data_IF_042479791951
#
_entry.id   IF_042479791951
#
_cell.length_a   1.000
_cell.length_b   1.000
_cell.length_c   1.000
_cell.angle_alpha   90.00
_cell.angle_beta   90.00
_cell.angle_gamma   90.00
#
_symmetry.space_group_name_H-M   'P 1'
#
loop_
_entity.id
_entity.type
_entity.pdbx_description
1 polymer ?
#
# COMPACT_ATOMS: atom_id res chain seq x y z
N UNK A 1 51.61 57.92 17.56
CA UNK A 1 49.78 57.50 17.83
C UNK A 1 50.04 56.20 17.22
N UNK A 2 50.20 54.80 17.76
CA UNK A 2 50.04 54.01 17.11
C UNK A 2 48.53 52.84 17.24
N UNK A 3 47.93 52.63 16.50
CA UNK A 3 46.37 51.98 16.69
C UNK A 3 46.81 50.84 16.10
N UNK A 4 46.66 49.39 16.50
CA UNK A 4 46.36 48.12 16.47
C UNK A 4 45.04 47.84 15.78
N UNK A 5 44.63 47.47 14.83
CA UNK A 5 43.06 46.76 14.29
C UNK A 5 43.82 45.26 14.60
N UNK A 6 43.08 44.06 15.30
CA UNK A 6 43.34 42.60 15.01
C UNK A 6 41.90 42.38 14.06
N UNK A 7 42.00 41.87 13.46
CA UNK A 7 41.82 40.88 12.66
C UNK A 7 41.34 39.81 13.11
N UNK A 8 39.92 39.92 13.68
CA UNK A 8 39.07 38.64 14.23
C UNK A 8 38.21 37.55 13.01
N UNK A 9 39.28 36.43 13.12
CA UNK A 9 38.39 35.20 12.38
C UNK A 9 36.92 34.88 13.12
N UNK A 10 36.48 34.58 12.17
CA UNK A 10 34.62 33.98 12.82
C UNK A 10 35.10 32.83 12.20
N UNK A 11 35.38 31.48 12.89
CA UNK A 11 35.16 30.19 12.68
C UNK A 11 33.54 29.67 12.77
N UNK A 12 33.12 29.58 11.43
CA UNK A 12 31.59 29.09 11.42
C UNK A 12 31.56 27.73 11.62
N UNK A 13 31.59 27.33 13.02
CA UNK A 13 31.27 26.03 13.09
C UNK A 13 29.85 25.57 12.37
N UNK A 14 30.20 24.32 11.56
CA UNK A 14 29.60 23.76 10.92
C UNK A 14 29.12 22.61 11.78
N UNK A 15 27.82 22.53 12.38
CA UNK A 15 27.08 21.51 13.00
C UNK A 15 26.81 20.09 11.76
N UNK A 16 27.78 19.39 11.93
CA UNK A 16 26.84 18.50 10.94
C UNK A 16 25.74 17.19 11.94
N UNK A 17 24.95 18.02 11.54
CA UNK A 17 23.37 17.02 12.13
C UNK A 17 23.97 15.49 11.54
N UNK A 18 24.76 14.83 11.68
CA UNK A 18 24.69 13.11 11.68
C UNK A 18 23.51 12.88 12.33
N UNK A 19 22.13 12.75 11.28
CA UNK A 19 21.13 11.87 11.73
C UNK A 19 21.43 10.97 12.57
N UNK A 20 21.22 10.39 13.43
CA UNK A 20 21.33 8.64 13.94
C UNK A 20 20.79 7.74 13.28
N UNK A 21 21.55 6.94 12.67
CA UNK A 21 20.83 5.94 12.35
C UNK A 21 19.99 5.29 13.00
N UNK A 22 18.53 4.87 12.94
CA UNK A 22 17.73 4.81 14.19
C UNK A 22 18.64 2.94 14.29
N UNK A 23 18.69 2.94 15.61
CA UNK A 23 19.52 1.61 16.41
C UNK A 23 17.82 0.61 16.23
N UNK A 24 18.36 -0.52 15.62
CA UNK A 24 17.46 -1.30 15.22
C UNK A 24 16.31 -1.93 16.13
N UNK A 25 15.52 -1.43 17.11
CA UNK A 25 14.20 -2.17 17.82
C UNK A 25 14.24 -3.42 17.59
N UNK A 26 14.90 -4.12 17.57
CA UNK A 26 13.71 -5.84 17.42
C UNK A 26 12.73 -5.63 18.04
N UNK A 27 11.38 -5.21 17.77
CA UNK A 27 10.56 -5.44 18.19
C UNK A 27 10.00 -7.44 18.53
N UNK A 28 10.44 -7.61 19.82
CA UNK A 28 9.98 -9.03 20.43
C UNK A 28 8.56 -8.92 20.75
N UNK A 29 7.63 -7.54 20.74
CA UNK A 29 6.23 -7.53 20.71
C UNK A 29 5.66 -7.62 19.29
N UNK A 30 4.56 -8.02 19.23
CA UNK A 30 3.39 -7.90 18.36
C UNK A 30 3.16 -6.51 18.65
N UNK A 31 2.49 -5.73 17.03
CA UNK A 31 2.25 -4.47 16.89
C UNK A 31 0.91 -4.73 17.43
N UNK A 32 0.78 -3.46 18.25
CA UNK A 32 -0.70 -2.82 18.32
C UNK A 32 -1.42 -1.55 17.79
N UNK A 33 -1.81 -1.91 16.54
CA UNK A 33 -2.23 -1.01 15.80
C UNK A 33 -2.56 0.52 16.78
N UNK A 34 -3.81 0.08 17.47
CA UNK A 34 -4.23 1.85 18.51
C UNK A 34 -2.57 2.95 18.64
N UNK A 35 -1.68 2.40 18.64
CA UNK A 35 -0.33 2.83 19.26
C UNK A 35 0.69 2.68 17.91
N UNK A 36 0.60 2.07 17.57
CA UNK A 36 1.44 2.05 16.20
C UNK A 36 1.34 3.25 15.11
N UNK A 37 2.81 4.15 14.50
CA UNK A 37 2.74 5.00 13.72
C UNK A 37 3.48 4.61 12.59
N UNK A 38 2.95 4.28 11.23
CA UNK A 38 3.20 3.95 10.06
C UNK A 38 3.68 5.22 9.30
N UNK A 39 4.68 5.10 8.52
CA UNK A 39 5.67 5.81 7.49
C UNK A 39 5.48 4.71 6.49
N UNK A 40 4.76 4.49 5.33
CA UNK A 40 4.66 3.18 4.61
C UNK A 40 5.15 3.41 3.48
N UNK A 41 5.43 2.27 2.57
CA UNK A 41 5.13 1.98 1.14
C UNK A 41 4.68 1.25 0.38
N UNK A 42 3.65 1.13 -0.35
CA UNK A 42 3.49 -0.05 -0.96
C UNK A 42 4.85 -0.87 -1.92
N UNK A 43 4.95 -1.84 -2.19
CA UNK A 43 5.37 -2.43 -3.37
C UNK A 43 4.35 -3.16 -4.42
N UNK A 44 4.09 -1.74 -5.18
CA UNK A 44 3.00 -2.17 -5.84
C UNK A 44 3.59 -2.43 -7.29
N UNK A 45 2.85 -3.45 -8.39
CA UNK A 45 3.54 -3.90 -9.52
C UNK A 45 4.72 -4.93 -9.59
N UNK A 46 4.88 -5.39 -8.42
CA UNK A 46 5.95 -6.33 -7.93
C UNK A 46 5.17 -7.84 -8.30
N UNK A 47 4.41 -7.98 -7.17
CA UNK A 47 3.88 -9.38 -7.19
C UNK A 47 2.26 -9.79 -7.06
N UNK A 48 2.06 -8.38 -7.52
CA UNK A 48 0.72 -7.88 -8.54
C UNK A 48 1.21 -6.78 -9.41
N UNK A 49 0.35 -7.23 -10.91
CA UNK A 49 0.93 -6.53 -12.02
C UNK A 49 0.07 -5.33 -12.65
N UNK A 50 0.11 -4.38 -12.61
CA UNK A 50 -0.70 -3.39 -13.52
C UNK A 50 -0.06 -2.61 -14.40
N UNK A 51 -0.47 -2.24 -15.75
CA UNK A 51 0.10 -1.79 -16.44
C UNK A 51 0.30 -0.46 -16.63
N UNK A 52 -0.32 0.27 -15.90
CA UNK A 52 0.30 1.64 -15.46
C UNK A 52 1.31 2.21 -14.51
N UNK A 53 1.81 0.85 -14.14
CA UNK A 53 2.91 1.28 -13.21
C UNK A 53 4.66 0.99 -13.87
N UNK A 54 4.13 0.05 -15.04
CA UNK A 54 5.94 -0.13 -15.76
C UNK A 54 5.11 -0.46 -17.37
N UNK A 55 4.56 0.78 -17.87
CA UNK A 55 4.46 0.88 -19.16
C UNK A 55 5.03 -0.38 -20.52
N UNK A 56 6.65 0.21 -19.66
CA UNK A 56 7.86 -0.27 -20.85
C UNK A 56 8.18 -2.14 -20.76
N UNK A 57 7.43 -2.45 -19.28
CA UNK A 57 6.82 -4.18 -19.16
C UNK A 57 5.90 -4.52 -19.65
N UNK A 58 4.94 -3.81 -19.62
CA UNK A 58 3.82 -3.89 -20.34
C UNK A 58 3.87 -4.19 -21.79
N UNK A 59 4.20 -2.88 -22.16
CA UNK A 59 4.70 -3.63 -23.48
C UNK A 59 5.69 -4.33 -24.25
N UNK A 60 6.36 -4.92 -23.17
CA UNK A 60 7.65 -5.70 -23.73
C UNK A 60 6.54 -6.98 -23.81
N UNK A 61 5.91 -7.39 -22.91
CA UNK A 61 5.47 -9.23 -22.30
C UNK A 61 3.87 -8.92 -22.62
N UNK A 62 3.00 -8.25 -22.42
CA UNK A 62 1.67 -7.88 -21.79
C UNK A 62 1.30 -6.94 -22.86
N UNK A 63 1.53 -6.75 -23.77
CA UNK A 63 1.06 -5.72 -25.08
C UNK A 63 -0.42 -5.94 -25.27
N UNK A 64 -1.30 -5.54 -25.27
CA UNK A 64 -2.52 -5.62 -25.81
C UNK A 64 -3.52 -6.27 -24.93
N UNK A 65 -3.29 -6.79 -23.62
CA UNK A 65 -3.58 -7.61 -22.86
C UNK A 65 -4.29 -6.39 -21.44
N UNK A 66 -5.77 -6.50 -20.80
CA UNK A 66 -5.92 -5.81 -20.40
C UNK A 66 -5.39 -6.20 -18.69
N UNK A 67 -5.10 -6.99 -18.34
CA UNK A 67 -4.48 -7.42 -16.78
C UNK A 67 -3.44 -8.43 -17.02
N UNK A 68 -3.08 -8.96 -15.74
CA UNK A 68 -1.96 -9.98 -15.57
C UNK A 68 -2.69 -11.33 -15.74
N UNK A 69 -3.55 -11.88 -15.76
CA UNK A 69 -4.64 -13.00 -16.21
C UNK A 69 -4.24 -13.15 -17.99
N UNK A 70 -4.59 -12.02 -17.98
CA UNK A 70 -4.63 -12.28 -19.96
C UNK A 70 -3.31 -12.10 -20.56
N UNK A 71 -1.97 -11.24 -19.87
CA UNK A 71 -0.47 -11.61 -20.12
C UNK A 71 -0.31 -13.04 -19.92
N UNK A 72 -0.49 -13.62 -18.82
CA UNK A 72 -0.26 -14.64 -18.71
C UNK A 72 -0.44 -15.79 -19.77
N UNK A 73 -1.52 -15.35 -19.85
CA UNK A 73 -2.71 -16.29 -20.85
C UNK A 73 -1.99 -16.01 -21.89
N UNK A 74 -1.63 -15.05 -22.56
CA UNK A 74 -1.24 -14.69 -23.79
C UNK A 74 0.18 -15.32 -24.00
N UNK A 75 0.95 -15.18 -22.67
CA UNK A 75 2.55 -15.57 -22.36
C UNK A 75 2.79 -16.94 -22.58
N UNK A 76 1.65 -17.99 -22.25
CA UNK A 76 1.88 -19.36 -22.54
C UNK A 76 3.02 -19.58 -21.35
N UNK A 77 3.44 -20.72 -22.14
CA UNK A 77 4.74 -20.87 -21.65
C UNK A 77 6.23 -20.36 -20.74
N UNK A 78 6.04 -19.35 -21.30
CA UNK A 78 7.28 -18.00 -21.11
C UNK A 78 6.76 -17.05 -19.94
N UNK A 79 4.86 -17.02 -19.33
CA UNK A 79 4.98 -16.73 -18.36
C UNK A 79 5.32 -16.60 -16.92
N UNK A 80 5.86 -18.28 -16.95
CA UNK A 80 6.46 -18.39 -15.55
C UNK A 80 7.95 -17.53 -15.48
N UNK A 81 8.76 -17.38 -16.86
CA UNK A 81 10.39 -17.35 -16.82
C UNK A 81 10.18 -15.18 -16.72
N UNK A 82 9.09 -14.75 -17.17
CA UNK A 82 8.95 -13.69 -17.37
C UNK A 82 8.88 -12.89 -15.89
N UNK A 83 7.77 -13.73 -15.33
CA UNK A 83 7.17 -13.00 -13.87
C UNK A 83 8.33 -13.60 -12.94
N UNK A 84 9.05 -14.64 -13.26
CA UNK A 84 10.33 -15.10 -12.14
C UNK A 84 11.14 -14.16 -12.26
N UNK A 85 11.82 -13.45 -13.53
CA UNK A 85 12.47 -12.37 -13.42
C UNK A 85 12.18 -11.24 -12.77
N UNK A 86 10.80 -10.91 -13.42
CA UNK A 86 10.73 -9.64 -12.29
C UNK A 86 10.66 -9.56 -10.98
N UNK A 87 10.11 -10.75 -10.19
CA UNK A 87 10.22 -11.04 -9.20
C UNK A 87 11.31 -10.87 -8.11
N UNK A 88 12.30 -11.50 -9.39
CA UNK A 88 13.58 -11.35 -8.63
C UNK A 88 14.32 -9.50 -8.71
N UNK A 89 14.05 -8.73 -9.65
CA UNK A 89 14.74 -8.04 -10.25
C UNK A 89 13.83 -6.35 -10.06
N UNK A 90 12.75 -7.11 -10.18
CA UNK A 90 11.89 -5.20 -9.88
C UNK A 90 12.09 -4.95 -8.41
N UNK A 91 11.88 -5.33 -7.31
CA UNK A 91 12.26 -5.33 -5.80
C UNK A 91 13.56 -6.18 -5.33
N UNK A 92 14.35 -4.73 -5.04
CA UNK A 92 15.46 -5.35 -4.74
C UNK A 92 16.18 -4.80 -2.71
N UNK A 93 17.36 -5.24 -2.47
CA UNK A 93 17.82 -5.11 -0.71
C UNK A 93 18.12 -3.24 -0.74
N UNK A 94 18.32 -3.00 -2.23
CA UNK A 94 19.07 -1.50 -2.26
C UNK A 94 17.99 -0.89 -2.13
N UNK A 95 16.19 -1.11 -3.06
CA UNK A 95 15.43 -0.74 -2.89
C UNK A 95 14.52 -0.10 -1.61
N UNK A 96 14.98 -1.46 -0.74
CA UNK A 96 14.43 -1.50 0.60
C UNK A 96 15.54 -0.21 1.27
N UNK A 97 16.84 -0.51 1.58
CA UNK A 97 17.79 0.29 2.19
C UNK A 97 17.58 1.60 1.66
N UNK A 98 17.26 2.50 0.71
CA UNK A 98 17.12 3.50 0.21
C UNK A 98 15.42 4.08 0.82
N UNK A 99 14.64 3.35 0.44
CA UNK A 99 13.12 3.47 1.50
C UNK A 99 13.08 3.77 2.89
N UNK A 100 14.62 3.13 3.63
CA UNK A 100 14.63 3.34 4.94
C UNK A 100 15.11 4.53 5.10
N UNK A 101 16.17 5.15 4.42
CA UNK A 101 16.72 6.12 4.15
C UNK A 101 15.88 7.66 3.94
N UNK A 102 14.74 6.95 3.68
CA UNK A 102 13.92 8.04 3.67
C UNK A 102 12.54 8.10 4.92
N UNK A 103 12.77 7.44 5.64
CA UNK A 103 12.10 7.41 7.15
C UNK A 103 11.02 6.25 6.77
N UNK A 104 11.25 5.45 5.58
CA UNK A 104 10.16 4.34 5.65
C UNK A 104 10.23 3.29 6.91
N UNK A 105 9.24 3.09 7.75
CA UNK A 105 8.73 2.04 8.86
C UNK A 105 7.77 1.14 8.39
N UNK A 106 7.33 0.65 7.36
CA UNK A 106 6.17 -0.27 6.75
C UNK A 106 6.21 -0.29 5.46
N UNK A 107 6.01 -1.68 5.09
CA UNK A 107 5.79 -2.07 3.76
C UNK A 107 4.36 -2.86 3.24
N UNK A 108 3.83 -2.47 2.78
CA UNK A 108 2.40 -2.58 2.22
C UNK A 108 2.42 -3.65 0.85
N UNK A 109 2.58 -5.14 0.64
CA UNK A 109 3.34 -5.93 -0.12
C UNK A 109 1.89 -6.56 -0.81
N UNK A 110 1.45 -6.14 -2.11
CA UNK A 110 0.38 -6.59 -2.70
C UNK A 110 0.74 -7.95 -3.07
N UNK A 111 -0.40 -8.82 -3.48
CA UNK A 111 -0.27 -10.39 -3.57
C UNK A 111 -1.12 -10.74 -4.73
N UNK A 112 -1.15 -11.05 -6.03
CA UNK A 112 -2.07 -12.28 -6.35
C UNK A 112 -2.40 -13.21 -5.44
N UNK A 113 -3.46 -14.05 -5.40
CA UNK A 113 -3.87 -14.99 -4.37
C UNK A 113 -3.13 -16.17 -5.12
N UNK A 114 -2.51 -16.53 -6.03
CA UNK A 114 -1.78 -17.22 -7.18
C UNK A 114 -0.37 -17.37 -6.28
N UNK A 115 0.34 -16.45 -5.94
CA UNK A 115 1.06 -16.65 -4.77
C UNK A 115 0.53 -17.52 -3.53
N UNK A 116 -0.07 -17.74 -3.21
CA UNK A 116 -0.54 -18.92 -1.88
C UNK A 116 -1.15 -19.94 -2.54
N UNK A 117 -1.77 -19.90 -3.88
CA UNK A 117 -2.92 -21.32 -3.88
C UNK A 117 -2.66 -21.22 -5.49
N UNK A 118 -3.21 -22.27 -5.97
CA UNK A 118 -3.42 -22.81 -7.17
C UNK A 118 -4.91 -23.14 -7.27
N UNK A 119 -5.69 -22.01 -8.39
CA UNK A 119 -6.94 -22.46 -8.38
C UNK A 119 -7.26 -22.82 -9.98
N UNK A 120 -7.86 -23.73 -10.14
CA UNK A 120 -8.15 -24.74 -11.25
C UNK A 120 -8.70 -23.47 -12.32
N UNK A 121 -8.40 -23.75 -13.59
CA UNK A 121 -8.25 -22.51 -14.94
C UNK A 121 -7.89 -21.17 -14.48
N UNK A 122 -7.24 -20.72 -13.17
CA UNK A 122 -6.22 -19.62 -13.10
C UNK A 122 -5.23 -19.13 -14.32
N UNK A 123 -4.76 -18.13 -15.12
CA UNK A 123 -3.87 -18.49 -15.90
C UNK A 123 -2.94 -17.53 -15.28
N UNK A 124 -2.84 -16.95 -13.58
CA UNK A 124 -2.18 -16.73 -13.18
C UNK A 124 -0.67 -17.56 -12.94
N UNK A 125 0.52 -16.61 -13.40
CA UNK A 125 1.50 -17.32 -12.70
C UNK A 125 1.55 -18.06 -11.00
N UNK A 126 1.70 -19.52 -10.49
CA UNK A 126 2.14 -19.65 -9.22
C UNK A 126 3.45 -19.90 -8.97
N UNK A 127 4.11 -19.32 -8.60
CA UNK A 127 5.67 -19.85 -8.21
C UNK A 127 6.52 -19.22 -7.59
N UNK A 128 7.78 -18.99 -7.20
CA UNK A 128 8.67 -18.22 -5.96
C UNK A 128 8.05 -17.32 -5.24
N UNK A 129 7.06 -16.61 -5.86
CA UNK A 129 6.81 -14.87 -4.75
C UNK A 129 6.79 -15.55 -3.64
N UNK A 130 6.49 -16.35 -2.98
CA UNK A 130 6.53 -16.22 -1.34
C UNK A 130 8.14 -16.00 -1.01
N UNK A 131 8.69 -17.20 -1.82
CA UNK A 131 10.58 -16.99 -1.60
C UNK A 131 11.16 -15.67 -1.81
N UNK A 132 10.35 -14.56 -2.69
CA UNK A 132 10.94 -13.23 -3.08
C UNK A 132 10.28 -12.16 -1.88
N UNK A 133 9.51 -12.74 -1.31
CA UNK A 133 8.46 -12.37 -0.42
C UNK A 133 9.78 -12.10 1.00
N UNK A 134 9.93 -13.70 1.60
CA UNK A 134 10.34 -14.22 2.68
C UNK A 134 12.48 -13.14 2.58
N UNK A 135 12.86 -13.03 1.23
CA UNK A 135 13.82 -12.76 0.82
C UNK A 135 13.94 -11.02 1.26
N UNK A 136 13.00 -10.38 0.57
CA UNK A 136 12.65 -8.29 0.56
C UNK A 136 12.25 -8.67 2.14
N UNK A 137 11.02 -9.43 2.62
CA UNK A 137 10.62 -9.33 4.15
C UNK A 137 11.84 -9.00 5.54
N UNK A 138 12.88 -10.19 4.93
CA UNK A 138 13.24 -10.64 6.11
C UNK A 138 14.42 -9.69 5.40
N UNK A 139 14.81 -8.90 5.24
CA UNK A 139 15.86 -8.61 5.49
C UNK A 139 15.04 -6.57 5.68
N UNK A 140 14.39 -6.13 5.22
CA UNK A 140 13.33 -5.01 5.63
C UNK A 140 13.32 -5.01 7.40
N UNK A 141 13.12 -6.12 7.93
CA UNK A 141 12.69 -6.71 9.13
C UNK A 141 14.42 -6.75 10.24
N UNK A 142 15.39 -7.37 9.39
CA UNK A 142 16.56 -7.33 10.10
C UNK A 142 17.34 -6.56 10.93
N UNK A 143 17.05 -5.34 9.55
CA UNK A 143 18.13 -4.34 9.66
C UNK A 143 17.37 -3.21 9.91
N UNK A 144 16.14 -2.93 9.57
CA UNK A 144 15.21 -1.95 10.06
C UNK A 144 14.39 -1.70 10.80
N UNK A 145 13.55 -2.68 11.57
CA UNK A 145 12.61 -3.33 12.52
C UNK A 145 11.48 -2.78 11.37
N UNK A 146 11.59 -3.07 10.40
CA UNK A 146 9.87 -2.59 9.12
C UNK A 146 9.09 -3.48 9.53
N UNK A 147 7.87 -2.66 9.64
CA UNK A 147 6.60 -3.87 9.77
C UNK A 147 6.05 -4.23 8.52
N UNK A 148 5.37 -5.21 8.04
CA UNK A 148 5.16 -5.87 6.87
C UNK A 148 3.52 -6.13 6.61
N UNK A 149 3.04 -5.32 5.82
CA UNK A 149 1.62 -5.86 5.64
C UNK A 149 1.51 -6.48 4.24
N UNK A 150 0.84 -7.86 4.52
CA UNK A 150 0.98 -9.07 3.11
C UNK A 150 -0.63 -8.50 2.86
N UNK A 151 -0.34 -8.54 1.73
CA UNK A 151 -2.14 -7.84 1.08
C UNK A 151 -2.85 -9.30 -0.24
N UNK A 152 -3.23 -9.53 0.33
CA UNK A 152 -4.21 -10.68 -1.00
C UNK A 152 -4.77 -9.90 -1.94
N UNK A 153 -4.54 -9.30 -2.82
CA UNK A 153 -4.77 -7.60 -3.24
C UNK A 153 -5.90 -8.08 -4.43
N UNK A 154 -6.07 -9.32 -5.30
CA UNK A 154 -7.29 -9.92 -5.95
C UNK A 154 -7.58 -11.12 -5.19
N UNK A 155 -9.21 -11.70 -5.40
CA UNK A 155 -9.58 -13.02 -5.05
C UNK A 155 -10.03 -13.96 -5.72
N UNK A 156 -10.07 -15.20 -5.97
CA UNK A 156 -10.46 -16.27 -6.93
C UNK A 156 -11.90 -15.59 -7.40
N UNK A 157 -11.72 -15.54 -8.64
CA UNK A 157 -13.11 -14.99 -9.36
C UNK A 157 -13.34 -13.60 -9.74
N UNK A 158 -12.71 -12.56 -8.99
CA UNK A 158 -12.47 -11.42 -8.87
C UNK A 158 -13.51 -10.80 -8.27
N UNK A 159 -13.22 -9.38 -7.87
CA UNK A 159 -13.43 -8.62 -6.37
C UNK A 159 -14.44 -7.38 -6.65
N UNK A 160 -13.57 -6.74 -8.14
CA UNK A 160 -14.00 -5.66 -8.20
C UNK A 160 -13.88 -5.35 -9.77
N UNK A 161 -13.92 -6.15 -10.49
CA UNK A 161 -13.79 -6.37 -12.06
C UNK A 161 -12.80 -5.29 -12.37
N UNK A 162 -11.95 -4.97 -11.78
CA UNK A 162 -10.30 -4.34 -12.39
C UNK A 162 -9.42 -5.34 -12.15
N UNK A 163 -8.49 -4.99 -13.21
CA UNK A 163 -6.90 -5.68 -13.43
C UNK A 163 -6.78 -5.76 -11.73
N UNK A 164 -6.39 -4.88 -11.39
CA UNK A 164 -6.11 -5.46 -9.40
C UNK A 164 -6.90 -6.82 -8.86
N UNK A 165 -8.60 -7.00 -9.05
CA UNK A 165 -8.97 -7.68 -8.37
C UNK A 165 -9.11 -9.45 -8.58
N UNK A 166 -8.54 -9.61 -9.87
CA UNK A 166 -8.42 -10.50 -10.75
C UNK A 166 -8.49 -10.84 -12.20
N UNK A 167 -9.22 -10.01 -12.68
CA UNK A 167 -9.26 -9.99 -14.14
C UNK A 167 -10.27 -8.92 -14.34
N UNK A 168 -10.31 -8.06 -15.54
CA UNK A 168 -11.25 -6.93 -16.21
C UNK A 168 -12.70 -8.04 -16.74
N UNK A 169 -13.44 -7.10 -16.13
CA UNK A 169 -14.58 -7.61 -16.31
C UNK A 169 -15.40 -8.87 -15.49
N UNK A 170 -14.58 -9.06 -14.21
CA UNK A 170 -14.87 -10.34 -13.01
C UNK A 170 -15.09 -9.79 -11.86
N UNK A 171 -16.38 -10.41 -11.50
CA UNK A 171 -17.38 -10.30 -10.02
C UNK A 171 -17.60 -11.53 -9.78
N UNK A 172 -17.03 -12.92 -10.17
CA UNK A 172 -17.85 -14.13 -9.97
C UNK A 172 -17.14 -14.41 -8.19
N UNK A 173 -16.78 -13.67 -7.09
CA UNK A 173 -16.34 -13.57 -6.34
C UNK A 173 -17.74 -13.77 -5.54
N UNK A 174 -18.39 -12.73 -5.32
CA UNK A 174 -19.67 -12.43 -4.89
C UNK A 174 -20.91 -13.08 -4.78
N UNK A 175 -21.12 -13.76 -3.74
CA UNK A 175 -22.00 -14.92 -3.70
C UNK A 175 -21.48 -16.35 -3.91
N UNK A 176 -20.44 -16.21 -4.55
CA UNK A 176 -20.17 -17.90 -4.41
C UNK A 176 -18.93 -18.82 -3.50
N UNK A 177 -19.61 -19.87 -3.12
CA UNK A 177 -19.58 -20.70 -1.54
C UNK A 177 -17.53 -20.80 -2.28
N UNK A 178 -17.72 -21.60 -3.59
CA UNK A 178 -16.58 -21.63 -3.62
C UNK A 178 -15.17 -20.42 -3.96
N UNK A 179 -15.56 -19.77 -4.58
CA UNK A 179 -14.37 -18.89 -4.24
C UNK A 179 -14.09 -18.06 -2.97
N UNK A 180 -15.55 -18.14 -2.07
CA UNK A 180 -15.03 -18.00 -0.70
C UNK A 180 -13.88 -18.70 -0.07
N UNK A 181 -14.08 -20.11 -0.42
CA UNK A 181 -13.19 -21.60 0.48
C UNK A 181 -12.02 -20.73 -0.52
N UNK A 182 -12.37 -20.94 -1.44
CA UNK A 182 -10.42 -20.52 -2.25
C UNK A 182 -9.75 -19.22 -1.66
N UNK A 183 -10.77 -18.72 -1.37
CA UNK A 183 -9.94 -17.07 -0.64
C UNK A 183 -9.78 -17.35 0.44
N UNK A 184 -10.12 -18.08 1.26
CA UNK A 184 -10.07 -18.32 2.77
C UNK A 184 -9.11 -19.62 2.79
N UNK A 185 -8.51 -20.00 1.68
CA UNK A 185 -7.01 -21.26 1.68
C UNK A 185 -6.54 -20.28 1.65
N UNK A 186 -6.20 -19.46 0.69
CA UNK A 186 -5.06 -18.35 0.44
C UNK A 186 -5.02 -17.66 1.94
N UNK A 187 -5.85 -17.20 2.73
CA UNK A 187 -5.69 -16.51 4.06
C UNK A 187 -4.80 -17.70 5.13
N UNK A 188 -5.22 -18.96 4.61
CA UNK A 188 -5.10 -20.00 5.80
C UNK A 188 -3.11 -20.16 5.22
N UNK A 189 -2.56 -19.57 3.99
CA UNK A 189 -1.28 -20.13 3.63
C UNK A 189 -0.55 -18.61 3.71
N UNK A 190 -1.09 -18.06 3.68
CA UNK A 190 -0.39 -16.51 4.39
C UNK A 190 -0.56 -16.63 6.08
N UNK A 191 -1.37 -16.68 6.73
CA UNK A 191 -1.20 -16.98 7.93
C UNK A 191 -0.24 -17.92 8.28
N UNK A 192 0.23 -19.41 8.13
CA UNK A 192 1.17 -20.13 8.01
C UNK A 192 2.47 -19.19 7.31
N UNK A 193 2.67 -18.75 6.05
CA UNK A 193 3.64 -17.84 6.21
C UNK A 193 4.45 -17.14 7.35
N UNK A 194 3.32 -16.35 8.04
CA UNK A 194 3.13 -15.24 9.03
C UNK A 194 4.08 -16.42 9.99
N UNK A 195 3.33 -16.95 10.71
CA UNK A 195 3.36 -17.87 11.32
C UNK A 195 5.19 -18.45 11.59
N UNK A 196 5.72 -18.76 10.31
CA UNK A 196 6.75 -19.75 10.25
C UNK A 196 7.74 -18.83 9.48
N UNK A 197 7.64 -17.56 9.95
CA UNK A 197 8.80 -16.25 9.19
C UNK A 197 10.33 -16.07 10.31
N UNK A 198 9.65 -16.81 11.60
CA UNK A 198 10.51 -16.31 12.42
C UNK A 198 10.11 -15.04 13.29
N UNK A 199 9.70 -14.14 12.67
CA UNK A 199 9.27 -12.99 13.49
C UNK A 199 7.89 -12.69 12.74
N UNK A 200 6.84 -13.33 13.73
CA UNK A 200 5.43 -13.30 13.25
C UNK A 200 4.89 -12.08 13.77
N UNK A 201 5.38 -11.33 15.07
CA UNK A 201 4.74 -10.11 15.27
C UNK A 201 5.26 -9.00 14.25
N UNK A 202 6.15 -9.46 12.99
CA UNK A 202 6.42 -8.59 12.21
C UNK A 202 5.19 -7.85 11.38
N UNK A 203 4.75 -8.73 11.05
CA UNK A 203 3.45 -8.69 10.07
C UNK A 203 1.95 -8.53 10.62
N UNK A 204 1.34 -8.14 9.80
CA UNK A 204 -0.48 -8.11 9.33
C UNK A 204 -0.91 -8.37 8.01
N UNK A 205 -1.71 -9.23 8.30
CA UNK A 205 -2.64 -9.48 6.97
C UNK A 205 -3.65 -8.65 6.94
N UNK A 206 -3.48 -8.33 5.40
CA UNK A 206 -4.67 -8.05 4.93
C UNK A 206 -4.97 -9.00 4.12
N UNK A 207 -6.67 -9.30 3.99
CA UNK A 207 -7.34 -10.53 3.43
C UNK A 207 -7.64 -9.90 1.69
N UNK A 208 -8.10 -8.78 2.05
CA UNK A 208 -8.85 -8.64 0.40
C UNK A 208 -8.73 -6.82 0.29
N UNK A 209 -8.50 -6.70 -0.89
CA UNK A 209 -8.18 -5.46 -1.28
C UNK A 209 -9.56 -4.51 -2.28
N UNK A 210 -10.04 -3.40 -1.82
CA UNK A 210 -11.33 -2.53 -2.95
C UNK A 210 -12.47 -3.58 -3.31
N UNK A 211 -13.19 -4.16 -2.89
CA UNK A 211 -13.83 -5.59 -3.10
C UNK A 211 -14.81 -4.13 -3.31
N UNK A 212 -16.08 -4.44 -4.55
CA UNK A 212 -16.68 -3.88 -5.23
C UNK A 212 -17.81 -4.58 -6.23
N UNK A 213 -19.08 -4.24 -6.00
CA UNK A 213 -20.00 -5.32 -6.61
C UNK A 213 -21.07 -4.39 -7.40
N UNK A 214 -20.61 -3.23 -7.44
CA UNK A 214 -21.05 -2.30 -8.56
C UNK A 214 -20.50 -1.99 -10.10
N UNK A 215 -20.66 -2.65 -11.14
CA UNK A 215 -20.41 -2.61 -12.18
C UNK A 215 -19.64 -0.94 -12.89
N UNK A 216 -21.02 0.29 -12.27
CA UNK A 216 -20.57 0.93 -12.51
C UNK A 216 -19.20 1.91 -12.07
N UNK A 217 -18.03 2.44 -12.55
CA UNK A 217 -16.90 2.03 -12.68
C UNK A 217 -16.91 3.78 -12.36
N UNK A 218 -18.33 4.43 -12.77
CA UNK A 218 -18.12 5.98 -11.73
C UNK A 218 -18.02 5.95 -10.69
N UNK A 219 -18.55 5.04 -10.02
CA UNK A 219 -18.82 4.94 -8.37
C UNK A 219 -17.59 4.66 -7.72
N UNK A 220 -16.57 3.98 -8.48
CA UNK A 220 -15.23 3.45 -7.71
C UNK A 220 -14.47 4.47 -7.19
N UNK A 221 -14.14 4.61 -6.23
CA UNK A 221 -13.60 5.39 -5.18
C UNK A 221 -14.43 6.24 -4.15
N UNK A 222 -15.71 5.89 -3.98
CA UNK A 222 -16.96 5.94 -3.23
C UNK A 222 -17.88 5.10 -2.55
N UNK A 223 -18.27 5.46 -1.24
CA UNK A 223 -19.29 4.31 -1.22
C UNK A 223 -20.43 3.25 -1.59
N UNK A 224 -20.76 3.67 -3.05
CA UNK A 224 -21.56 3.44 -3.98
C UNK A 224 -21.07 2.11 -4.51
N UNK A 225 -19.28 2.10 -4.85
CA UNK A 225 -18.55 0.81 -5.12
C UNK A 225 -19.28 -0.29 -4.91
N UNK A 226 -19.61 -0.38 -3.73
CA UNK A 226 -20.38 -1.81 -2.68
C UNK A 226 -21.64 -1.62 -2.32
N UNK A 227 -22.44 -2.31 -2.96
CA UNK A 227 -23.83 -2.67 -2.57
C UNK A 227 -23.75 -3.22 -0.98
N UNK A 228 -25.23 -3.33 -0.05
CA UNK A 228 -25.63 -3.66 1.06
C UNK A 228 -25.55 -5.41 0.99
N UNK A 229 -25.60 -5.61 -0.12
CA UNK A 229 -25.35 -7.19 -0.35
C UNK A 229 -24.17 -7.91 -0.89
N UNK A 230 -22.99 -6.61 -1.20
CA UNK A 230 -22.05 -6.99 -1.30
C UNK A 230 -21.10 -7.28 -0.20
N UNK A 231 -21.72 -5.76 0.42
CA UNK A 231 -21.18 -5.73 2.35
C UNK A 231 -21.20 -6.57 2.79
N UNK A 232 -22.55 -7.10 2.83
CA UNK A 232 -23.09 -8.66 3.52
C UNK A 232 -21.86 -9.81 3.42
N UNK A 233 -21.80 -9.92 2.20
CA UNK A 233 -20.77 -10.82 1.39
C UNK A 233 -19.17 -10.93 2.09
N UNK A 234 -19.01 -9.52 1.94
CA UNK A 234 -17.79 -9.33 2.39
C UNK A 234 -17.32 -9.29 4.17
N UNK A 235 -18.84 -8.64 5.07
CA UNK A 235 -18.89 -9.25 6.11
C UNK A 235 -18.97 -10.76 6.68
N UNK A 236 -19.73 -11.73 6.01
CA UNK A 236 -19.39 -13.13 6.14
C UNK A 236 -17.58 -13.56 5.67
N UNK A 237 -16.79 -12.86 4.98
CA UNK A 237 -15.47 -13.16 4.67
C UNK A 237 -15.09 -12.73 5.54
N UNK A 238 -14.85 -11.72 5.93
CA UNK A 238 -13.96 -11.12 6.84
C UNK A 238 -14.22 -11.91 8.41
N UNK A 239 -15.74 -12.47 8.81
CA UNK A 239 -15.54 -13.11 10.10
C UNK A 239 -15.36 -13.93 9.96
N UNK A 240 -14.98 -14.94 8.60
CA UNK A 240 -14.43 -16.12 8.69
C UNK A 240 -12.83 -15.95 8.96
N UNK A 241 -12.02 -14.69 8.14
CA UNK A 241 -10.73 -14.64 8.49
C UNK A 241 -10.36 -14.53 9.74
N UNK A 242 -11.26 -13.47 10.75
CA UNK A 242 -11.20 -13.19 11.84
C UNK A 242 -10.94 -14.87 12.75
N UNK A 243 -11.90 -15.81 12.73
CA UNK A 243 -11.87 -16.78 13.04
C UNK A 243 -11.05 -17.54 12.67
N UNK A 244 -10.55 -17.90 11.32
CA UNK A 244 -9.19 -18.38 11.07
C UNK A 244 -7.76 -18.23 11.64
N UNK A 245 -7.51 -16.89 11.61
CA UNK A 245 -6.76 -16.08 12.15
C UNK A 245 -6.42 -16.17 13.69
N UNK A 246 -7.79 -16.56 14.65
CA UNK A 246 -7.53 -16.73 16.15
C UNK A 246 -7.36 -17.84 16.34
N UNK A 247 -7.62 -18.82 15.27
CA UNK A 247 -7.09 -20.49 15.14
C UNK A 247 -6.09 -20.43 15.33
N UNK A 248 -5.21 -20.19 14.15
CA UNK A 248 -3.58 -19.91 14.15
C UNK A 248 -2.86 -19.08 15.15
N UNK A 249 -3.24 -17.81 15.30
CA UNK A 249 -2.71 -16.91 16.44
C UNK A 249 -3.20 -15.68 16.54
N UNK A 250 -3.74 -15.65 17.46
CA UNK A 250 -5.03 -13.91 17.73
C UNK A 250 -4.17 -12.94 18.15
N UNK A 251 -2.87 -13.34 17.96
CA UNK A 251 -1.81 -11.53 17.98
C UNK A 251 -1.68 -11.07 16.53
N UNK A 252 -1.78 -12.02 15.36
CA UNK A 252 -1.35 -11.14 14.17
C UNK A 252 -2.67 -10.41 13.77
N UNK A 253 -2.47 -9.04 13.32
CA UNK A 253 -3.50 -7.91 13.36
C UNK A 253 -4.11 -8.23 11.75
N UNK A 254 -5.54 -8.12 11.92
CA UNK A 254 -6.11 -7.97 10.65
C UNK A 254 -6.03 -6.63 9.49
N UNK A 255 -5.88 -6.52 9.25
CA UNK A 255 -5.94 -4.83 7.72
C UNK A 255 -7.17 -5.45 7.13
N UNK A 256 -8.09 -4.91 7.68
CA UNK A 256 -9.41 -4.38 6.76
C UNK A 256 -9.41 -3.55 5.41
N UNK A 257 -9.57 -3.88 4.72
CA UNK A 257 -10.05 -3.04 3.35
C UNK A 257 -11.45 -3.17 3.32
N UNK A 258 -12.41 -2.00 3.84
CA UNK A 258 -14.11 -2.18 3.46
C UNK A 258 -14.34 -1.69 2.53
N UNK A 259 -13.75 -1.78 1.11
CA UNK A 259 -14.13 -0.91 -0.37
C UNK A 259 -14.12 0.42 0.21
N UNK A 260 -14.73 1.49 -0.36
CA UNK A 260 -14.33 2.62 -0.13
C UNK A 260 -15.93 3.01 1.29
N UNK A 261 -16.17 1.96 1.72
CA UNK A 261 -16.94 2.45 3.03
C UNK A 261 -16.24 2.81 4.39
N UNK A 262 -15.76 3.46 4.99
CA UNK A 262 -15.12 4.00 6.22
C UNK A 262 -15.52 3.11 7.41
N UNK A 263 -14.59 3.33 8.04
CA UNK A 263 -14.93 2.60 9.41
C UNK A 263 -16.08 2.59 10.06
N UNK A 264 -16.92 4.00 9.95
CA UNK A 264 -18.47 3.76 10.80
C UNK A 264 -19.41 3.05 10.32
N UNK A 265 -18.71 2.31 8.92
CA UNK A 265 -20.10 1.19 8.64
C UNK A 265 -19.61 0.00 8.84
N UNK A 266 -18.50 0.02 9.08
CA UNK A 266 -18.39 -1.53 9.64
C UNK A 266 -17.83 -1.57 11.58
N UNK A 267 -18.16 -0.63 11.72
CA UNK A 267 -16.81 -0.61 13.70
C UNK A 267 -18.15 -1.44 14.15
N UNK A 268 -19.45 -1.11 14.09
CA UNK A 268 -20.76 -1.84 14.78
C UNK A 268 -20.63 -3.18 14.24
N UNK A 269 -19.89 -3.59 13.50
CA UNK A 269 -20.34 -5.42 13.37
C UNK A 269 -19.33 -6.33 13.80
N UNK A 270 -18.12 -5.48 14.66
CA UNK A 270 -17.16 -6.73 15.55
C UNK A 270 -16.51 -5.89 17.02
N UNK A 271 -16.77 -6.63 17.68
CA UNK A 271 -16.46 -6.64 19.65
C UNK A 271 -14.95 -5.59 19.09
N UNK A 272 -14.99 -4.63 19.78
CA UNK A 272 -13.49 -3.82 20.11
C UNK A 272 -12.03 -4.13 20.28
N UNK A 273 -12.77 -5.48 21.31
CA UNK A 273 -11.29 -6.22 21.20
C UNK A 273 -11.17 -7.28 20.26
N UNK A 274 -11.32 -7.25 18.93
CA UNK A 274 -11.01 -8.01 17.58
C UNK A 274 -9.99 -7.46 17.25
N UNK A 275 -8.96 -7.87 16.90
CA UNK A 275 -7.65 -7.42 16.48
C UNK A 275 -7.41 -6.81 15.12
N UNK A 276 -8.63 -5.81 14.58
CA UNK A 276 -8.26 -5.35 13.49
C UNK A 276 -8.05 -3.99 13.17
N UNK A 277 -7.43 -3.89 12.11
CA UNK A 277 -7.26 -1.89 11.90
C UNK A 277 -7.71 -1.72 10.50
N UNK A 278 -8.49 -0.85 10.61
CA UNK A 278 -9.25 -0.83 9.18
C UNK A 278 -8.15 -0.12 7.92
N UNK A 279 -8.37 -0.50 6.51
CA UNK A 279 -7.74 0.20 5.02
C UNK A 279 -8.33 1.35 4.60
N UNK A 280 -7.76 2.30 4.55
CA UNK A 280 -8.67 3.15 3.39
C UNK A 280 -7.46 4.06 2.78
N UNK A 281 -8.29 3.71 1.11
CA UNK A 281 -7.54 4.03 0.35
C UNK A 281 -7.99 5.67 0.22
N UNK A 282 -7.20 6.72 0.01
CA UNK A 282 -7.93 7.61 -0.89
C UNK A 282 -6.53 8.55 -1.59
N UNK A 283 -7.81 8.56 -3.00
CA UNK A 283 -7.06 9.27 -4.21
C UNK A 283 -7.52 10.85 -4.55
N UNK A 284 -7.00 11.72 -5.03
CA UNK A 284 -6.94 12.47 -5.96
C UNK A 284 -7.30 12.93 -7.29
N UNK A 285 -6.84 12.37 -8.24
CA UNK A 285 -7.13 11.90 -9.31
C UNK A 285 -8.07 12.00 -9.98
N UNK A 286 -9.00 11.61 -9.29
CA UNK A 286 -10.65 11.18 -9.54
C UNK A 286 -11.82 11.52 -9.10
N UNK A 287 -11.17 13.09 -8.08
CA UNK A 287 -11.73 14.07 -7.49
C UNK A 287 -11.81 15.46 -7.97
N UNK A 288 -12.92 16.08 -8.23
CA UNK A 288 -12.47 18.11 -8.24
C UNK A 288 -11.11 18.41 -7.27
N UNK A 289 -10.08 18.05 -7.46
CA UNK A 289 -8.94 18.51 -6.93
C UNK A 289 -7.71 19.42 -8.25
N UNK A 290 -6.70 20.10 -7.34
CA UNK A 290 -5.69 21.00 -7.99
C UNK A 290 -4.39 20.65 -6.91
N UNK A 291 -3.27 20.51 -7.61
CA UNK A 291 -2.28 21.01 -6.55
C UNK A 291 -2.20 22.09 -5.99
N UNK A 292 -2.65 22.92 -6.31
CA UNK A 292 -2.77 24.40 -5.25
C UNK A 292 -2.99 24.51 -4.06
N UNK A 293 -4.54 23.56 -3.89
CA UNK A 293 -5.54 23.51 -3.07
C UNK A 293 -5.70 22.27 -2.50
N UNK A 294 -5.12 20.56 -2.88
CA UNK A 294 -5.02 19.25 -2.68
C UNK A 294 -5.43 19.57 -1.17
N UNK A 295 -4.10 20.53 -1.15
CA UNK A 295 -3.72 20.29 0.88
C UNK A 295 -5.24 20.02 1.97
N UNK A 296 -5.88 21.03 1.34
CA UNK A 296 -7.03 21.27 1.98
C UNK A 296 -8.08 19.87 2.21
N UNK A 297 -7.89 19.07 1.20
CA UNK A 297 -9.13 17.94 0.65
C UNK A 297 -8.23 17.02 1.56
N UNK A 298 -6.86 16.65 1.45
CA UNK A 298 -5.75 16.06 2.37
C UNK A 298 -6.08 16.00 3.89
N UNK A 299 -6.02 17.09 4.44
CA UNK A 299 -6.03 17.46 6.06
C UNK A 299 -7.96 17.20 6.51
N UNK A 300 -8.73 17.81 5.40
CA UNK A 300 -10.49 17.36 5.73
C UNK A 300 -10.56 15.24 5.44
N UNK A 301 -9.96 14.98 4.77
CA UNK A 301 -10.19 13.52 4.45
C UNK A 301 -9.19 13.39 5.62
N UNK A 302 -8.51 13.57 6.29
CA UNK A 302 -7.33 12.42 7.48
C UNK A 302 -8.21 12.99 8.60
N UNK A 303 -8.48 13.80 8.76
CA UNK A 303 -9.39 14.21 10.06
C UNK A 303 -10.81 13.04 10.09
N UNK A 304 -11.43 13.24 9.11
CA UNK A 304 -12.48 12.60 9.19
C UNK A 304 -12.56 11.12 8.85
N UNK A 305 -11.43 10.10 8.38
CA UNK A 305 -11.06 8.90 7.98
C UNK A 305 -10.69 8.38 9.61
N UNK A 306 -10.64 9.07 10.34
CA UNK A 306 -10.12 8.44 11.88
C UNK A 306 -11.28 7.63 12.39
N UNK A 307 -12.24 7.90 11.71
CA UNK A 307 -13.78 7.11 12.33
C UNK A 307 -14.60 7.54 13.48
N UNK A 308 -15.10 5.97 14.23
CA UNK A 308 -16.20 6.37 15.08
C UNK A 308 -14.52 6.27 16.28
N UNK A 309 -13.58 5.88 15.85
CA UNK A 309 -12.32 5.64 16.45
C UNK A 309 -12.43 4.47 17.66
N UNK A 310 -13.17 3.63 16.92
CA UNK A 310 -13.43 2.24 17.98
C UNK A 310 -12.45 1.35 17.54
N UNK A 311 -11.74 1.47 16.67
CA UNK A 311 -10.59 0.67 15.59
C UNK A 311 -9.51 1.70 15.09
N UNK A 312 -8.45 1.23 15.29
CA UNK A 312 -7.88 2.59 14.41
C UNK A 312 -7.82 2.08 12.56
N UNK A 313 -7.48 3.02 12.83
CA UNK A 313 -7.10 3.87 10.82
C UNK A 313 -5.89 3.94 10.47
N UNK A 314 -5.66 3.08 9.25
CA UNK A 314 -4.12 3.43 8.51
C UNK A 314 -4.74 3.65 6.62
N UNK A 315 -4.16 4.44 6.51
CA UNK A 315 -4.35 5.02 4.91
C UNK A 315 -3.23 4.16 3.85
N UNK A 316 -3.63 2.79 4.18
CA UNK A 316 -2.64 2.12 3.09
C UNK A 316 -2.87 2.28 1.83
N UNK A 317 -3.11 3.50 1.12
CA UNK A 317 -3.13 3.86 -0.25
C UNK A 317 -3.23 5.54 -0.51
N UNK A 318 -2.31 6.17 -0.74
CA UNK A 318 -2.53 7.37 -1.88
C UNK A 318 -1.36 8.00 -2.38
N UNK A 319 -1.87 8.64 -3.48
CA UNK A 319 -1.10 9.37 -4.17
C UNK A 319 -1.18 10.86 -4.04
N UNK A 320 -0.36 11.78 -4.80
CA UNK A 320 -0.64 13.51 -4.54
C UNK A 320 -0.79 13.80 -6.04
N UNK A 321 -0.90 12.91 -7.18
CA UNK A 321 -1.63 13.36 -8.57
C UNK A 321 -2.66 13.89 -8.54
N UNK A 322 -3.11 15.09 -8.72
CA UNK A 322 -4.64 15.83 -8.62
C UNK A 322 -5.35 15.34 -9.96
N UNK A 323 -6.67 15.52 -9.62
CA UNK A 323 -7.35 16.08 -11.28
C UNK A 323 -7.16 16.83 -11.95
N UNK A 324 -6.65 18.05 -12.11
CA UNK A 324 -6.30 19.13 -12.80
C UNK A 324 -5.00 19.97 -12.23
N UNK A 325 -4.49 20.52 -13.00
CA UNK A 325 -3.43 21.69 -12.92
C UNK A 325 -2.25 21.13 -11.58
N UNK A 326 -1.98 20.01 -12.28
CA UNK A 326 -0.79 19.20 -11.54
C UNK A 326 0.25 19.99 -11.47
N UNK A 327 1.52 20.51 -10.31
CA UNK A 327 2.64 21.04 -10.69
C UNK A 327 3.57 20.58 -9.63
N UNK A 328 4.64 20.50 -10.55
CA UNK A 328 5.85 20.10 -9.98
C UNK A 328 6.70 20.84 -8.77
N UNK A 329 6.37 21.67 -8.85
CA UNK A 329 6.35 23.15 -7.40
C UNK A 329 5.55 23.02 -6.19
N UNK A 330 4.50 22.06 -6.40
CA UNK A 330 3.94 21.28 -5.18
C UNK A 330 3.46 20.30 -5.00
N UNK A 331 4.96 19.33 -5.57
CA UNK A 331 5.10 17.76 -5.26
C UNK A 331 4.99 17.77 -3.58
N UNK A 332 6.27 18.52 -3.21
CA UNK A 332 7.08 18.54 -1.53
C UNK A 332 5.73 19.01 -0.74
N UNK A 333 5.22 20.07 -0.99
CA UNK A 333 3.99 20.98 -0.59
C UNK A 333 3.13 19.66 -0.10
N UNK A 334 2.35 18.79 -1.20
CA UNK A 334 1.28 18.41 -0.63
C UNK A 334 1.69 16.45 -0.40
N UNK A 335 2.77 15.89 -0.84
CA UNK A 335 3.22 14.74 -0.13
C UNK A 335 3.57 15.41 1.37
N UNK A 336 4.18 16.43 2.00
CA UNK A 336 4.45 16.33 3.05
C UNK A 336 3.12 16.73 4.17
N UNK A 337 2.30 17.30 3.62
CA UNK A 337 0.92 17.63 3.92
C UNK A 337 0.38 16.06 4.13
N UNK A 338 0.33 15.06 3.70
CA UNK A 338 -0.29 14.02 3.68
C UNK A 338 0.60 13.22 4.50
N UNK A 339 1.32 13.26 4.21
CA UNK A 339 2.27 12.60 5.44
C UNK A 339 2.39 12.94 6.67
N UNK A 340 2.26 14.18 7.19
CA UNK A 340 1.57 14.76 8.46
C UNK A 340 0.36 14.21 8.80
N UNK A 341 -0.89 14.74 8.12
CA UNK A 341 -2.05 14.86 8.13
C UNK A 341 -2.28 13.31 8.76
N UNK A 342 -2.14 12.43 8.27
CA UNK A 342 -2.84 10.72 8.08
C UNK A 342 -1.81 10.02 9.45
N UNK A 343 -0.23 10.84 10.02
CA UNK A 343 0.07 10.17 10.83
C UNK A 343 -0.87 10.93 11.92
N UNK A 344 -1.00 12.63 12.12
CA UNK A 344 -1.92 13.22 12.78
C UNK A 344 -2.88 12.75 13.51
N UNK A 345 -3.61 12.05 12.29
CA UNK A 345 -5.21 11.79 12.51
C UNK A 345 -5.72 10.34 12.48
N UNK A 346 -4.59 9.59 12.09
CA UNK A 346 -4.91 7.99 11.86
C UNK A 346 -3.31 7.14 12.41
N UNK A 347 -3.20 5.97 11.77
CA UNK A 347 -2.34 5.69 12.56
C UNK A 347 -0.71 5.68 11.12
N UNK A 348 -1.29 6.22 10.21
CA UNK A 348 -0.45 6.93 9.43
C UNK A 348 -0.56 6.31 8.15
N UNK A 349 0.52 6.25 6.84
CA UNK A 349 -0.22 5.72 5.33
C UNK A 349 0.90 5.14 5.26
N UNK A 350 0.62 4.28 3.95
CA UNK A 350 1.59 3.73 2.80
C UNK A 350 1.22 4.19 1.54
N UNK A 351 2.12 5.18 0.82
CA UNK A 351 2.17 5.91 -0.35
C UNK A 351 1.97 4.77 -1.58
N UNK A 352 1.60 4.92 -2.76
CA UNK A 352 0.92 3.79 -3.60
C UNK A 352 2.25 4.94 -4.79
N UNK A 353 3.66 4.47 -4.83
CA UNK A 353 4.15 2.85 -4.76
C UNK A 353 5.20 3.62 -4.57
N UNK A 354 6.35 2.31 -4.21
CA UNK A 354 7.81 2.45 -3.88
C UNK A 354 8.63 2.98 -5.71
N UNK A 355 8.07 2.49 -6.90
CA UNK A 355 8.62 2.03 -7.87
C UNK A 355 7.34 1.95 -8.98
N UNK A 356 7.46 3.64 -10.19
CA UNK A 356 6.40 3.99 -10.99
C UNK A 356 7.15 4.07 -11.91
N UNK A 357 6.89 4.12 -12.80
CA UNK A 357 7.55 4.44 -14.99
C UNK A 357 6.31 4.70 -15.62
N UNK A 358 5.13 4.62 -15.36
CA UNK A 358 3.94 5.42 -16.07
C UNK A 358 4.42 6.85 -16.86
N UNK A 359 4.22 6.32 -17.74
CA UNK A 359 4.41 7.87 -18.68
C UNK A 359 3.23 8.19 -19.36
N UNK A 360 2.22 8.34 -19.08
CA UNK A 360 1.07 9.05 -19.03
C UNK A 360 1.26 10.33 -18.66
N UNK A 361 1.05 11.23 -19.61
CA UNK A 361 1.04 12.79 -19.15
C UNK A 361 0.02 13.14 -18.13
N UNK A 362 0.23 13.44 -16.99
CA UNK A 362 -0.97 14.18 -16.25
C UNK A 362 -1.54 15.37 -16.34
N UNK A 363 -2.63 16.39 -16.05
CA UNK A 363 -3.40 17.13 -16.47
C UNK A 363 -2.92 18.46 -15.67
N UNK A 364 -1.68 18.86 -16.13
CA UNK A 364 -1.00 19.67 -15.71
C UNK A 364 0.85 19.72 -16.26
N UNK A 365 1.43 19.62 -15.66
CA UNK A 365 2.67 19.46 -15.34
C UNK A 365 3.53 18.37 -15.71
N UNK A 366 4.32 17.28 -16.42
CA UNK A 366 4.65 15.97 -16.20
C UNK A 366 4.05 14.56 -16.54
N UNK A 367 4.58 14.03 -15.69
CA UNK A 367 3.63 12.22 -16.07
C UNK A 367 3.61 11.79 -15.00
N UNK A 368 2.88 10.34 -14.80
CA UNK A 368 2.16 9.81 -13.54
C UNK A 368 3.23 9.43 -13.25
N UNK A 369 4.90 9.15 -13.68
CA UNK A 369 6.25 8.61 -12.84
C UNK A 369 6.52 9.93 -11.73
N UNK A 370 6.56 10.94 -12.61
CA UNK A 370 6.43 12.06 -11.71
C UNK A 370 5.84 12.68 -10.28
N UNK A 371 4.62 11.77 -10.05
CA UNK A 371 3.65 11.78 -8.91
C UNK A 371 3.37 10.76 -8.18
N UNK A 372 3.79 9.25 -8.34
CA UNK A 372 3.41 8.14 -7.94
C UNK A 372 5.01 7.56 -7.75
N UNK A 373 6.06 7.76 -7.77
CA UNK A 373 7.40 7.34 -7.40
C UNK A 373 7.89 7.63 -6.39
N UNK A 374 8.22 6.80 -4.98
CA UNK A 374 8.01 7.27 -3.59
C UNK A 374 9.61 7.53 -3.79
N UNK A 375 11.05 6.30 -4.76
CA UNK A 375 11.95 6.21 -4.62
C UNK A 375 12.51 7.48 -4.78
N UNK A 376 11.82 8.05 -6.29
CA UNK A 376 12.44 9.44 -6.73
C UNK A 376 12.30 11.09 -6.28
N UNK A 377 11.20 10.64 -4.85
CA UNK A 377 11.30 11.59 -3.98
C UNK A 377 12.12 11.70 -3.15
N UNK A 378 12.62 10.39 -2.08
CA UNK A 378 13.54 10.41 -1.64
C UNK A 378 15.22 11.11 -2.31
N UNK A 379 15.35 10.52 -3.91
CA UNK A 379 16.15 11.27 -4.62
C UNK A 379 15.98 12.73 -4.98
N UNK A 380 15.27 13.54 -4.91
CA UNK A 380 14.51 15.04 -5.01
C UNK A 380 14.86 15.44 -3.10
N UNK A 381 15.01 14.59 -2.39
CA UNK A 381 15.10 14.67 -1.18
C UNK A 381 13.78 16.14 -0.54
N UNK A 382 12.86 15.25 -0.81
CA UNK A 382 11.56 16.06 -0.68
C UNK A 382 11.04 16.19 0.64
N UNK A 383 11.29 14.77 1.36
CA UNK A 383 10.51 14.15 2.19
C UNK A 383 10.57 14.66 3.46
N UNK A 384 9.96 16.06 4.00
CA UNK A 384 9.95 16.25 5.36
C UNK A 384 8.89 16.62 5.84
N UNK A 385 8.06 15.51 6.42
CA UNK A 385 6.51 15.71 6.92
C UNK A 385 6.60 16.99 8.55
N UNK A 386 7.24 17.74 8.73
CA UNK A 386 6.87 18.26 9.68
C UNK A 386 6.59 19.59 8.58
N UNK A 387 6.74 19.83 7.59
CA UNK A 387 6.13 21.29 6.61
C UNK A 387 5.13 21.26 6.06
N UNK A 388 4.06 19.79 6.58
CA UNK A 388 2.97 19.60 6.24
C UNK A 388 2.18 20.13 7.38
N UNK A 389 2.88 20.50 8.87
CA UNK A 389 1.75 20.80 10.16
C UNK A 389 1.43 22.32 9.45
N UNK A 390 1.64 23.06 8.94
CA UNK A 390 1.11 24.50 8.47
C UNK A 390 -0.25 24.31 7.64
N UNK A 391 -0.73 23.21 6.74
CA UNK A 391 -1.59 23.56 5.83
C UNK A 391 -2.87 22.23 6.86
N UNK A 392 -2.75 21.89 8.01
CA UNK A 392 -3.39 20.85 8.52
C UNK A 392 -3.29 21.39 10.33
N UNK A 393 -2.97 22.69 10.26
CA UNK A 393 -3.41 23.67 11.69
C UNK A 393 -5.11 23.57 11.91
#
# INVERSE_FOLDING_TARGET
MFAFTALGASFLAFSSNVLATPTPSHRDDYVNWRNFRANGVNLGGWLCQEATIDPYFWGTYCNGTADEWNCCAKLGDRCASVFEKRYATYITRDDIDKLASGGVNLLRIPTTYAAWIKVPGAQYHSGNQQSYIKKIASHAIKKYGMHIVLDIHGLPGGINGLDIGERVGKWDWFNNQTNLDLSLQAVDQVLKFIQKSGSPQSYTLAPINEPADNPDFSKFGTPAALSDNGAAWVQKYINAVVKHTKAVNPKIPIMFQGSFKGEPFWSGNFAASTNIVFDVHNYYFGRPSDSDNVTTSICADAKTLAGDGKFPVFVGEWAIQTLSNNRFANRAKSLNTGLYAYNKYTQGNAYWTAKYFGNVSVAGEGEQADYWNYLNFIDMGIIEPSMGQKYCS
#
